data_IF_631929704764
#
_entry.id   IF_631929704764
#
_cell.length_a   1.000
_cell.length_b   1.000
_cell.length_c   1.000
_cell.angle_alpha   90.00
_cell.angle_beta   90.00
_cell.angle_gamma   90.00
#
_symmetry.space_group_name_H-M   'P 1'
#
loop_
_entity.id
_entity.type
_entity.pdbx_description
1 polymer ?
#
# COMPACT_ATOMS: atom_id res chain seq x y z
N UNK A 1 41.00 37.27 15.61
CA UNK A 1 40.39 37.22 17.05
C UNK A 1 39.17 36.68 16.26
N UNK A 2 38.44 35.39 17.13
CA UNK A 2 36.94 34.85 17.37
C UNK A 2 36.10 35.59 17.78
N UNK A 3 34.87 36.15 16.71
CA UNK A 3 34.01 36.79 17.61
C UNK A 3 33.47 35.70 19.21
N UNK A 4 32.73 36.26 20.00
CA UNK A 4 32.46 35.71 21.38
C UNK A 4 30.98 35.18 20.52
N UNK A 5 30.09 33.79 20.73
CA UNK A 5 29.04 33.59 20.68
C UNK A 5 27.89 34.53 21.07
N UNK A 6 27.26 34.48 20.29
CA UNK A 6 25.82 35.61 20.56
C UNK A 6 24.83 34.47 21.35
N UNK A 7 24.42 35.33 22.95
CA UNK A 7 24.15 35.08 23.79
C UNK A 7 22.70 34.21 23.37
N UNK A 8 22.44 33.01 23.65
CA UNK A 8 21.02 33.02 22.83
C UNK A 8 19.56 33.51 23.85
N UNK A 9 18.81 34.20 23.02
CA UNK A 9 17.78 34.72 23.46
C UNK A 9 16.87 33.67 24.23
N UNK A 10 16.74 34.21 25.78
CA UNK A 10 15.48 33.22 26.71
C UNK A 10 14.27 33.24 25.83
N UNK A 11 13.37 32.34 25.58
CA UNK A 11 12.51 32.11 25.08
C UNK A 11 11.32 31.93 26.59
N UNK A 12 10.58 33.15 26.19
CA UNK A 12 9.65 32.85 27.55
C UNK A 12 8.32 31.61 27.14
N UNK A 13 7.65 31.12 28.58
CA UNK A 13 7.11 30.42 28.55
C UNK A 13 5.69 30.19 27.70
N UNK A 14 5.38 31.08 27.52
CA UNK A 14 4.48 32.07 26.39
C UNK A 14 4.41 31.27 25.58
N UNK A 15 5.79 32.22 24.60
CA UNK A 15 6.01 31.56 23.52
C UNK A 15 6.32 30.11 22.97
N UNK A 16 6.78 29.42 23.96
CA UNK A 16 7.45 27.81 23.80
C UNK A 16 5.89 27.16 23.86
N UNK A 17 4.86 27.56 24.39
CA UNK A 17 3.60 27.42 24.34
C UNK A 17 2.75 27.67 22.89
N UNK A 18 3.10 28.69 22.44
CA UNK A 18 2.73 29.05 21.26
C UNK A 18 3.06 28.54 19.86
N UNK A 19 4.67 28.11 20.07
CA UNK A 19 5.19 27.32 18.91
C UNK A 19 5.16 25.98 19.02
N UNK A 20 4.57 25.36 20.44
CA UNK A 20 3.88 24.04 20.24
C UNK A 20 2.68 23.87 19.59
N UNK A 21 1.59 25.05 19.71
CA UNK A 21 0.42 24.98 19.21
C UNK A 21 0.68 25.08 17.47
N UNK A 22 1.44 25.95 17.58
CA UNK A 22 1.56 25.89 15.86
C UNK A 22 2.48 24.75 15.32
N UNK A 23 3.24 24.37 16.05
CA UNK A 23 3.71 22.98 15.62
C UNK A 23 2.90 21.84 15.65
N UNK A 24 2.01 21.62 16.31
CA UNK A 24 0.82 20.67 16.48
C UNK A 24 -0.02 20.98 15.11
N UNK A 25 -0.94 22.16 14.92
CA UNK A 25 -1.22 22.61 13.74
C UNK A 25 -0.36 22.47 12.98
N UNK A 26 0.65 22.50 12.23
CA UNK A 26 1.33 22.13 11.11
C UNK A 26 1.07 20.55 10.94
N UNK A 27 1.69 19.75 11.81
CA UNK A 27 1.55 18.51 11.92
C UNK A 27 0.14 17.86 11.83
N UNK A 28 -0.73 18.56 12.26
CA UNK A 28 -1.90 18.32 11.69
C UNK A 28 -3.08 18.30 10.22
N UNK A 29 -2.14 19.73 10.19
CA UNK A 29 -2.05 20.00 8.31
C UNK A 29 -1.55 19.01 7.18
N UNK A 30 -0.59 18.80 7.79
CA UNK A 30 0.48 17.88 7.18
C UNK A 30 -0.14 16.61 6.77
N UNK A 31 -0.70 15.95 7.97
CA UNK A 31 -1.14 14.42 8.07
C UNK A 31 -2.24 14.16 7.34
N UNK A 32 -3.38 15.92 7.01
CA UNK A 32 -4.81 15.40 6.51
C UNK A 32 -4.20 15.40 5.28
N UNK A 33 -3.55 16.32 4.15
CA UNK A 33 -2.73 16.17 3.07
C UNK A 33 -1.74 14.65 2.30
N UNK A 34 -1.72 13.96 3.12
CA UNK A 34 -1.24 12.67 2.52
C UNK A 34 -1.97 11.94 2.82
N UNK A 35 -3.32 11.73 3.28
CA UNK A 35 -4.25 10.60 3.70
C UNK A 35 -5.12 10.88 2.11
N UNK A 36 -5.38 12.33 1.88
CA UNK A 36 -6.13 12.58 0.64
C UNK A 36 -5.55 12.17 -0.76
N UNK A 37 -4.15 12.21 -0.68
CA UNK A 37 -3.30 11.76 -1.82
C UNK A 37 -2.88 10.18 -1.97
N UNK A 38 -2.84 10.17 -0.91
CA UNK A 38 -3.04 7.85 -0.70
C UNK A 38 -4.63 7.49 -1.37
N UNK A 39 -5.96 8.21 -0.85
CA UNK A 39 -7.13 8.16 -1.62
C UNK A 39 -7.46 8.32 -2.87
N UNK A 40 -6.53 9.56 -3.48
CA UNK A 40 -6.45 9.95 -4.66
C UNK A 40 -5.85 9.03 -5.61
N UNK A 41 -4.42 8.17 -5.48
CA UNK A 41 -4.03 7.72 -5.78
C UNK A 41 -4.22 5.96 -6.12
N UNK A 42 -4.80 5.67 -4.68
CA UNK A 42 -5.71 4.43 -4.99
C UNK A 42 -6.60 4.22 -5.83
N UNK A 43 -7.82 5.26 -6.41
CA UNK A 43 -8.54 5.60 -7.13
C UNK A 43 -8.13 5.58 -8.54
N UNK A 44 -6.95 5.83 -8.99
CA UNK A 44 -5.79 5.62 -9.71
C UNK A 44 -5.44 4.07 -9.81
N UNK A 45 -5.65 3.61 -9.20
CA UNK A 45 -5.30 2.37 -8.98
C UNK A 45 -6.43 1.60 -9.74
N UNK A 46 -7.13 1.66 -8.58
CA UNK A 46 -8.85 0.70 -8.92
C UNK A 46 -9.85 0.88 -9.82
N UNK A 47 -9.11 2.17 -10.92
CA UNK A 47 -9.89 2.61 -12.39
C UNK A 47 -8.76 1.86 -13.19
N UNK A 48 -7.85 0.96 -12.92
CA UNK A 48 -6.89 0.55 -13.85
C UNK A 48 -7.74 -0.41 -14.54
N UNK A 49 -6.94 -0.72 -15.79
CA UNK A 49 -7.35 -2.08 -16.62
C UNK A 49 -7.63 -3.44 -15.48
N UNK A 50 -8.20 -3.98 -15.63
CA UNK A 50 -8.33 -5.51 -14.91
C UNK A 50 -6.85 -5.96 -15.01
N UNK A 51 -5.99 -6.46 -15.96
CA UNK A 51 -4.59 -6.77 -15.42
C UNK A 51 -3.75 -5.71 -14.53
N UNK A 52 -4.33 -5.08 -13.84
CA UNK A 52 -3.41 -3.76 -13.02
C UNK A 52 -2.54 -2.75 -14.12
N UNK A 53 -2.29 -1.86 -13.41
CA UNK A 53 -1.49 -0.98 -14.03
C UNK A 53 0.32 -0.77 -13.30
N UNK A 54 1.14 -0.35 -14.61
CA UNK A 54 1.89 -0.42 -13.86
C UNK A 54 2.86 1.02 -13.53
N UNK A 55 3.69 1.44 -13.19
CA UNK A 55 4.30 2.55 -12.24
C UNK A 55 4.27 3.81 -13.47
N UNK A 56 4.37 3.60 -14.20
CA UNK A 56 4.34 4.64 -15.47
C UNK A 56 3.23 5.09 -16.06
N UNK A 57 2.15 4.52 -16.03
CA UNK A 57 0.83 4.55 -15.91
C UNK A 57 0.29 5.42 -15.05
N UNK A 58 0.60 5.06 -13.77
CA UNK A 58 0.25 5.21 -12.36
C UNK A 58 1.15 6.85 -12.35
N UNK A 59 2.30 7.07 -13.10
CA UNK A 59 3.28 8.69 -12.90
C UNK A 59 1.90 9.59 -13.75
N UNK A 60 1.53 8.64 -14.99
CA UNK A 60 0.92 10.03 -16.00
C UNK A 60 -0.58 10.10 -15.81
N UNK A 61 -1.25 8.86 -15.17
CA UNK A 61 -2.89 9.61 -14.45
C UNK A 61 -2.61 10.22 -13.33
N UNK A 62 -1.57 10.52 -12.42
CA UNK A 62 -1.04 11.37 -11.18
C UNK A 62 -0.92 12.82 -11.95
N UNK A 63 -0.39 12.80 -12.93
CA UNK A 63 -0.11 13.82 -14.21
C UNK A 63 -0.74 14.76 -14.32
N UNK A 64 -1.82 13.93 -15.25
CA UNK A 64 -3.56 14.41 -15.05
C UNK A 64 -4.01 15.02 -14.71
N UNK A 65 -4.40 14.57 -13.10
CA UNK A 65 -4.82 14.79 -12.14
C UNK A 65 -3.68 16.20 -11.38
N UNK A 66 -3.12 16.54 -11.51
CA UNK A 66 -2.40 17.45 -11.61
C UNK A 66 -1.91 17.23 -9.75
N UNK A 67 -1.72 16.19 -9.31
CA UNK A 67 -0.74 15.33 -8.28
C UNK A 67 0.76 15.29 -8.16
N UNK A 68 1.97 15.83 -7.22
CA UNK A 68 2.86 15.99 -7.10
C UNK A 68 3.25 14.59 -7.33
N UNK A 69 4.27 14.32 -7.66
CA UNK A 69 4.93 12.90 -8.06
C UNK A 69 6.00 12.34 -7.17
N UNK A 70 6.61 13.26 -6.36
CA UNK A 70 7.95 13.09 -5.43
C UNK A 70 6.93 12.09 -4.20
N UNK A 71 5.71 12.34 -3.88
CA UNK A 71 5.24 11.65 -2.69
C UNK A 71 4.82 10.28 -3.41
N UNK A 72 5.04 10.28 -4.98
CA UNK A 72 4.25 8.83 -4.96
C UNK A 72 4.81 7.04 -4.94
N UNK A 73 6.04 6.91 -4.45
CA UNK A 73 6.61 5.86 -3.70
C UNK A 73 6.34 5.61 -2.48
N UNK A 74 6.57 7.10 -1.45
CA UNK A 74 5.91 7.11 -0.47
C UNK A 74 4.59 6.56 0.14
N UNK A 75 3.41 6.99 -1.01
CA UNK A 75 2.26 6.96 -1.06
C UNK A 75 1.86 5.37 -1.48
N UNK A 76 2.63 4.68 -2.34
CA UNK A 76 2.50 3.34 -2.35
C UNK A 76 2.91 2.48 -2.55
N UNK A 77 4.16 2.73 -1.21
CA UNK A 77 4.79 2.22 -0.16
C UNK A 77 3.54 2.06 1.25
N UNK A 78 2.63 3.13 1.50
CA UNK A 78 1.92 3.19 2.52
C UNK A 78 0.73 2.45 1.75
N UNK A 79 0.21 2.71 1.17
CA UNK A 79 -0.65 1.44 0.24
C UNK A 79 -0.50 0.37 0.86
N UNK A 80 0.85 -0.30 -0.09
CA UNK A 80 1.32 -1.90 0.21
C UNK A 80 1.32 -2.22 1.32
N UNK A 81 1.84 -1.25 2.90
CA UNK A 81 1.79 -2.05 3.89
C UNK A 81 0.11 -1.71 4.31
N UNK A 82 -0.30 -1.27 4.43
CA UNK A 82 -1.72 -1.16 4.73
C UNK A 82 -2.62 -2.19 4.00
N UNK A 83 -1.99 -2.91 3.12
CA UNK A 83 -2.41 -4.24 2.12
C UNK A 83 -3.64 -3.50 1.59
N UNK A 84 -3.64 -2.33 0.97
CA UNK A 84 -4.61 -1.87 -0.19
C UNK A 84 -4.62 -1.80 -1.30
N UNK A 85 -3.26 -2.63 -1.52
CA UNK A 85 -2.42 -2.97 -3.07
C UNK A 85 -1.20 -3.87 -3.01
N UNK A 86 -1.06 -4.64 -4.29
CA UNK A 86 -0.24 -5.42 -4.16
C UNK A 86 0.44 -5.38 -5.46
N UNK A 87 2.13 -5.57 -5.42
CA UNK A 87 2.80 -5.16 -6.59
C UNK A 87 3.41 -6.89 -6.86
N UNK A 88 3.11 -6.92 -8.46
CA UNK A 88 2.98 -8.39 -8.68
C UNK A 88 3.86 -8.08 -9.78
N UNK A 89 5.44 -7.77 -9.72
CA UNK A 89 6.36 -8.15 -10.61
C UNK A 89 6.21 -7.12 -11.70
N UNK A 90 5.86 -5.33 -10.74
CA UNK A 90 5.85 -4.38 -11.48
C UNK A 90 4.73 -3.46 -12.02
N UNK A 91 3.70 -4.75 -11.94
CA UNK A 91 2.14 -4.28 -12.35
C UNK A 91 1.53 -4.15 -10.50
N UNK A 92 0.95 -3.16 -10.38
CA UNK A 92 -0.09 -2.62 -9.13
C UNK A 92 -1.32 -3.05 -9.66
N UNK A 93 -1.75 -3.48 -7.97
CA UNK A 93 -3.41 -3.58 -8.41
C UNK A 93 -4.09 -3.74 -6.64
N UNK A 94 -4.86 -3.22 -7.23
CA UNK A 94 -5.92 -2.77 -5.67
C UNK A 94 -6.22 -3.91 -5.12
N UNK A 95 -6.19 -4.59 -3.75
CA UNK A 95 -6.49 -5.71 -3.10
C UNK A 95 -7.80 -6.33 -3.45
N UNK A 96 -8.78 -5.22 -3.17
CA UNK A 96 -10.29 -5.17 -3.28
C UNK A 96 -10.90 -5.95 -4.68
N UNK A 97 -10.67 -5.58 -5.65
CA UNK A 97 -10.19 -5.80 -7.64
C UNK A 97 -10.28 -7.46 -7.26
N UNK A 98 -9.84 -8.12 -6.49
CA UNK A 98 -9.72 -9.44 -6.47
C UNK A 98 -10.84 -10.37 -7.19
N UNK A 99 -11.35 -10.46 -8.04
CA UNK A 99 -12.38 -11.46 -8.83
C UNK A 99 -12.55 -12.86 -8.63
N UNK A 100 -13.57 -13.18 -8.13
CA UNK A 100 -14.00 -15.00 -7.94
C UNK A 100 -13.90 -15.42 -9.70
N UNK A 101 -14.40 -14.38 -10.25
CA UNK A 101 -14.48 -14.68 -11.81
C UNK A 101 -13.10 -15.65 -12.39
N UNK A 102 -12.07 -14.99 -11.73
CA UNK A 102 -10.87 -14.95 -12.42
C UNK A 102 -9.71 -15.74 -11.57
N UNK A 103 -10.58 -17.13 -11.00
CA UNK A 103 -9.52 -18.10 -10.03
C UNK A 103 -9.21 -19.41 -11.05
N UNK A 104 -8.01 -19.58 -10.25
CA UNK A 104 -7.67 -20.82 -10.82
C UNK A 104 -9.09 -21.66 -10.50
N UNK A 105 -8.87 -23.08 -11.73
CA UNK A 105 -9.22 -24.23 -11.35
C UNK A 105 -9.34 -25.14 -10.04
N UNK A 106 -9.75 -25.47 -8.96
CA UNK A 106 -9.93 -25.90 -7.40
C UNK A 106 -8.72 -26.85 -7.47
N UNK A 107 -7.81 -27.45 -8.26
CA UNK A 107 -6.61 -28.22 -8.55
C UNK A 107 -5.36 -27.36 -8.11
N UNK A 108 -5.50 -26.08 -9.46
CA UNK A 108 -4.67 -25.34 -8.99
C UNK A 108 -4.62 -24.39 -7.87
N UNK A 109 -5.67 -24.29 -7.86
CA UNK A 109 -5.93 -23.16 -6.49
C UNK A 109 -5.24 -24.26 -5.25
N UNK A 110 -5.32 -24.91 -4.84
CA UNK A 110 -5.00 -26.07 -3.76
C UNK A 110 -3.24 -26.16 -3.90
N UNK A 111 -2.78 -26.23 -5.16
CA UNK A 111 -1.22 -25.85 -5.67
C UNK A 111 -0.59 -24.49 -5.41
N UNK A 112 -1.55 -23.74 -5.42
CA UNK A 112 -1.22 -22.25 -5.23
C UNK A 112 -0.94 -22.26 -3.81
N UNK A 113 -2.17 -22.77 -3.12
CA UNK A 113 -2.24 -22.60 -1.39
C UNK A 113 -1.38 -23.44 -0.77
N UNK A 114 -0.93 -24.39 -1.27
CA UNK A 114 0.32 -25.07 -1.00
C UNK A 114 1.72 -24.60 -0.85
N UNK A 115 1.59 -23.80 -1.60
CA UNK A 115 2.85 -22.87 -2.67
C UNK A 115 3.36 -22.00 -1.12
N UNK A 116 2.26 -21.70 -0.94
CA UNK A 116 2.24 -20.21 0.19
C UNK A 116 2.48 -20.45 1.47
N UNK A 117 1.64 -21.56 1.84
CA UNK A 117 2.04 -21.81 3.32
C UNK A 117 2.97 -22.81 2.90
N UNK A 118 3.94 -23.42 2.64
CA UNK A 118 5.03 -23.32 2.60
C UNK A 118 6.36 -22.36 2.54
N UNK A 119 6.03 -21.28 1.86
CA UNK A 119 6.88 -20.10 2.36
C UNK A 119 6.64 -19.17 3.25
N UNK A 120 7.17 -19.72 4.04
CA UNK A 120 6.93 -18.79 5.47
C UNK A 120 7.21 -17.52 5.35
N UNK A 121 8.82 -17.43 4.82
CA UNK A 121 9.22 -16.01 4.98
C UNK A 121 8.96 -15.22 3.43
N UNK A 122 7.29 -15.80 3.10
CA UNK A 122 7.10 -15.13 2.24
C UNK A 122 8.14 -15.43 0.54
N UNK A 123 7.57 -14.83 -0.85
CA UNK A 123 8.40 -15.12 -2.15
C UNK A 123 8.09 -13.70 -2.90
N UNK A 124 9.25 -14.06 -3.77
CA UNK A 124 9.32 -13.22 -5.01
C UNK A 124 8.35 -13.44 -5.75
N UNK A 125 7.06 -12.50 -6.70
CA UNK A 125 5.93 -13.05 -7.68
C UNK A 125 7.28 -13.39 -8.83
N UNK A 126 8.21 -13.37 -9.13
CA UNK A 126 9.18 -13.60 -10.92
C UNK A 126 9.50 -15.22 -10.10
N UNK A 127 9.21 -15.57 -9.39
CA UNK A 127 9.70 -17.01 -8.67
C UNK A 127 8.40 -17.68 -8.52
N UNK A 128 7.63 -17.25 -8.21
CA UNK A 128 6.14 -17.40 -8.17
C UNK A 128 5.95 -18.01 -9.54
N UNK A 129 5.41 -16.60 -10.70
CA UNK A 129 5.38 -16.79 -11.96
C UNK A 129 5.47 -18.27 -12.45
N UNK A 130 6.96 -18.39 -12.59
CA UNK A 130 8.19 -19.29 -13.11
C UNK A 130 7.49 -20.80 -13.02
N UNK A 131 7.16 -20.94 -11.33
CA UNK A 131 6.65 -22.10 -11.10
C UNK A 131 5.32 -22.91 -11.84
N UNK A 132 4.21 -21.79 -11.66
CA UNK A 132 3.05 -22.15 -12.31
C UNK A 132 2.91 -21.14 -13.65
N UNK A 133 3.88 -20.79 -14.86
CA UNK A 133 3.72 -20.42 -16.14
C UNK A 133 3.19 -21.27 -17.13
N UNK A 134 3.31 -22.59 -16.89
CA UNK A 134 3.15 -23.61 -17.43
C UNK A 134 1.61 -23.91 -17.63
N UNK A 135 0.81 -23.84 -16.11
CA UNK A 135 -0.47 -24.40 -16.10
C UNK A 135 -1.45 -23.00 -15.89
N UNK A 136 -0.89 -22.07 -15.75
CA UNK A 136 -1.98 -20.75 -15.29
C UNK A 136 -1.57 -20.07 -15.95
N UNK A 137 -2.63 -18.82 -16.37
CA UNK A 137 -2.63 -17.49 -17.19
C UNK A 137 -2.18 -16.74 -16.41
N UNK A 138 -1.42 -15.80 -16.55
CA UNK A 138 -0.87 -15.02 -15.45
C UNK A 138 -1.85 -14.10 -14.94
N UNK A 139 -2.75 -13.48 -15.56
CA UNK A 139 -3.57 -12.73 -15.26
C UNK A 139 -4.10 -13.22 -13.77
N UNK A 140 -4.90 -14.62 -14.61
CA UNK A 140 -5.88 -15.51 -13.87
C UNK A 140 -5.02 -16.19 -12.55
N UNK A 141 -3.53 -16.21 -12.29
CA UNK A 141 -2.91 -16.47 -11.17
C UNK A 141 -2.71 -15.30 -10.14
N UNK A 142 -2.40 -13.68 -11.11
CA UNK A 142 -2.47 -12.33 -9.85
C UNK A 142 -3.39 -12.21 -9.28
N UNK A 143 -4.89 -12.33 -9.89
CA UNK A 143 -6.13 -12.47 -9.32
C UNK A 143 -6.48 -13.85 -8.00
N UNK A 144 -6.23 -14.75 -8.66
CA UNK A 144 -5.98 -15.55 -7.10
C UNK A 144 -5.16 -15.38 -6.51
N UNK A 145 -3.59 -14.72 -6.59
CA UNK A 145 -3.21 -14.24 -5.37
C UNK A 145 -3.96 -12.96 -4.27
N UNK A 146 -4.59 -12.20 -5.03
CA UNK A 146 -5.18 -11.12 -4.52
C UNK A 146 -6.32 -11.84 -3.38
N UNK A 147 -7.13 -12.52 -4.37
CA UNK A 147 -8.34 -13.28 -3.62
C UNK A 147 -7.65 -14.08 -2.19
N UNK A 148 -6.41 -14.63 -2.45
CA UNK A 148 -6.12 -14.95 -1.22
C UNK A 148 -5.81 -13.95 -0.16
N UNK A 149 -5.08 -12.96 -0.47
CA UNK A 149 -5.07 -12.09 0.38
C UNK A 149 -6.06 -11.57 1.28
N UNK A 150 -7.08 -10.82 0.48
CA UNK A 150 -8.52 -10.39 0.52
C UNK A 150 -8.96 -11.61 1.49
N UNK A 151 -8.92 -12.84 1.37
CA UNK A 151 -9.39 -13.98 2.26
C UNK A 151 -8.27 -13.70 3.58
N UNK A 152 -7.58 -13.34 3.70
CA UNK A 152 -6.59 -13.42 4.62
C UNK A 152 -7.23 -12.23 5.91
N UNK A 153 -6.97 -11.25 4.91
CA UNK A 153 -7.34 -10.13 5.62
C UNK A 153 -8.64 -10.37 6.57
N UNK A 154 -9.99 -11.05 6.03
CA UNK A 154 -11.44 -10.93 6.20
C UNK A 154 -10.69 -12.12 7.31
N UNK A 155 -10.23 -13.09 7.21
CA UNK A 155 -10.22 -13.98 8.24
C UNK A 155 -9.45 -12.72 9.34
N UNK A 156 -8.58 -12.22 9.57
CA UNK A 156 -7.87 -11.83 10.53
C UNK A 156 -8.73 -10.64 11.24
N UNK A 157 -9.53 -10.06 10.32
CA UNK A 157 -10.56 -8.89 10.77
C UNK A 157 -11.29 -9.72 11.47
N UNK A 158 -11.87 -11.06 11.10
CA UNK A 158 -12.82 -11.96 11.74
C UNK A 158 -12.70 -12.51 13.17
N UNK A 159 -10.95 -12.82 13.21
CA UNK A 159 -10.43 -13.09 14.75
C UNK A 159 -10.01 -11.65 15.69
N UNK A 160 -10.40 -10.82 15.24
CA UNK A 160 -10.09 -9.73 15.55
C UNK A 160 -11.51 -9.13 16.32
N UNK A 161 -12.61 -9.56 15.53
CA UNK A 161 -13.90 -9.23 16.31
C UNK A 161 -14.39 -10.43 17.95
N UNK A 162 -13.73 -11.28 18.27
CA UNK A 162 -13.24 -11.88 19.56
C UNK A 162 -12.53 -11.65 20.64
N UNK A 163 -11.85 -10.45 21.18
CA UNK A 163 -11.48 -9.74 21.67
C UNK A 163 -12.57 -8.80 22.99
N UNK A 164 -13.55 -9.73 23.12
CA UNK A 164 -14.48 -9.17 24.40
C UNK A 164 -13.48 -8.38 25.47
N UNK A 165 -13.10 -7.22 25.58
CA UNK A 165 -12.31 -6.91 26.58
C UNK A 165 -13.49 -6.20 27.69
N UNK A 166 -13.24 -7.41 28.80
CA UNK A 166 -14.44 -7.30 29.79
C UNK A 166 -16.07 -7.68 30.14
#
# INVERSE_FOLDING_TARGET
MAKPPRKKRKISAHEKKCQVKQDLEKAKEQDSGDDTYKEELLGVIKTAPFDGINRSGIRSAMVQKNLPIDKLNTALKGLQESGEIANMGGVIMAVECALKILKCSDTDAEKVTSYIRRKKNGFKFKSFKKRFKKTVNLCVLRHELLWRMKEKQVKQLKNLMFVRIK
#
